data_IF_892061455243
#
_entry.id   IF_892061455243
#
_cell.length_a   1.000
_cell.length_b   1.000
_cell.length_c   1.000
_cell.angle_alpha   90.00
_cell.angle_beta   90.00
_cell.angle_gamma   90.00
#
_symmetry.space_group_name_H-M   'P 1'
#
loop_
_entity.id
_entity.type
_entity.pdbx_description
1 polymer ?
#
# COMPACT_ATOMS: atom_id res chain seq x y z
N UNK A 1 0.69 19.34 -27.02
CA UNK A 1 -0.78 18.66 -26.24
C UNK A 1 -0.35 17.25 -26.39
N UNK A 2 -0.07 16.52 -25.42
CA UNK A 2 0.09 15.12 -25.26
C UNK A 2 -1.06 14.93 -24.20
N UNK A 3 -1.88 13.99 -25.27
CA UNK A 3 -3.14 13.20 -24.95
C UNK A 3 -2.76 12.68 -23.37
N UNK A 4 -3.69 12.59 -22.07
CA UNK A 4 -3.51 11.53 -21.20
C UNK A 4 -3.07 10.50 -21.54
N UNK A 5 -2.34 9.54 -21.51
CA UNK A 5 -2.08 8.17 -22.08
C UNK A 5 -2.81 7.26 -20.96
N UNK A 6 -4.05 6.92 -21.39
CA UNK A 6 -4.74 5.91 -20.74
C UNK A 6 -4.59 4.65 -21.07
N UNK A 7 -3.61 3.90 -20.36
CA UNK A 7 -2.85 2.67 -20.46
C UNK A 7 -3.66 1.72 -19.38
N UNK A 8 -4.60 0.72 -19.74
CA UNK A 8 -5.10 -0.10 -18.77
C UNK A 8 -4.18 -1.96 -19.08
N UNK A 9 -3.90 -1.98 -17.39
CA UNK A 9 -2.91 -3.43 -17.41
C UNK A 9 -4.22 -4.63 -17.44
N UNK A 10 -4.63 -5.13 -18.53
CA UNK A 10 -5.36 -5.73 -19.20
C UNK A 10 -4.91 -7.18 -18.18
N UNK A 11 -3.78 -7.83 -17.56
CA UNK A 11 -3.61 -9.08 -16.74
C UNK A 11 -4.32 -7.93 -15.79
N UNK A 12 -3.83 -7.22 -14.86
CA UNK A 12 -4.19 -6.97 -13.39
C UNK A 12 -5.81 -6.95 -13.08
N UNK A 13 -6.16 -6.59 -14.64
CA UNK A 13 -8.08 -6.34 -14.51
C UNK A 13 -8.53 -7.91 -14.80
N UNK A 14 -8.04 -8.71 -15.38
CA UNK A 14 -8.05 -10.37 -15.22
C UNK A 14 -7.63 -10.96 -14.18
N UNK A 15 -6.72 -10.48 -13.36
CA UNK A 15 -6.77 -11.27 -12.13
C UNK A 15 -7.54 -10.63 -11.28
N UNK A 16 -7.92 -9.14 -11.10
CA UNK A 16 -9.10 -8.74 -10.01
C UNK A 16 -10.54 -9.63 -10.02
N UNK A 17 -10.71 -9.51 -11.73
CA UNK A 17 -11.73 -10.37 -11.81
C UNK A 17 -12.13 -12.01 -11.66
N UNK A 18 -11.48 -12.80 -11.76
CA UNK A 18 -10.65 -14.29 -10.94
C UNK A 18 -10.61 -14.13 -9.89
N UNK A 19 -10.12 -12.94 -9.07
CA UNK A 19 -10.35 -12.67 -7.85
C UNK A 19 -11.97 -12.80 -7.50
N UNK A 20 -12.21 -11.64 -7.57
CA UNK A 20 -13.78 -11.23 -7.08
C UNK A 20 -14.52 -12.66 -7.34
N UNK A 21 -14.63 -13.62 -8.28
CA UNK A 21 -15.17 -14.78 -8.77
C UNK A 21 -14.72 -15.52 -7.41
N UNK A 22 -13.77 -16.03 -7.33
CA UNK A 22 -13.19 -16.82 -6.03
C UNK A 22 -13.87 -16.70 -5.14
N UNK A 23 -13.67 -15.62 -4.73
CA UNK A 23 -14.49 -14.98 -3.46
C UNK A 23 -15.64 -15.39 -3.15
N UNK A 24 -16.53 -15.02 -4.26
CA UNK A 24 -17.93 -15.57 -4.51
C UNK A 24 -18.31 -16.91 -4.11
N UNK A 25 -17.18 -17.69 -5.00
CA UNK A 25 -17.43 -19.06 -4.91
C UNK A 25 -17.49 -19.28 -3.31
N UNK A 26 -16.03 -18.99 -2.41
CA UNK A 26 -15.79 -19.28 -1.59
C UNK A 26 -16.98 -19.09 -0.42
N UNK A 27 -18.04 -17.55 -0.59
CA UNK A 27 -19.18 -17.35 0.08
C UNK A 27 -20.11 -18.05 -0.28
N UNK A 28 -20.53 -18.69 -1.14
CA UNK A 28 -21.36 -19.57 -1.61
C UNK A 28 -21.40 -21.26 -0.66
N UNK A 29 -19.90 -21.39 -0.36
CA UNK A 29 -19.92 -22.86 -0.17
C UNK A 29 -19.70 -22.20 1.11
N UNK A 30 -19.67 -21.53 1.96
CA UNK A 30 -19.74 -21.06 3.75
C UNK A 30 -21.12 -20.91 3.61
N UNK A 31 -21.40 -20.03 3.15
CA UNK A 31 -23.38 -20.10 3.36
C UNK A 31 -24.18 -21.15 3.38
N UNK A 32 -23.78 -22.13 2.38
CA UNK A 32 -24.09 -23.75 2.78
C UNK A 32 -23.96 -24.54 3.91
N UNK A 33 -22.82 -24.24 4.60
CA UNK A 33 -22.46 -25.12 5.40
C UNK A 33 -23.00 -24.39 6.72
N UNK A 34 -22.99 -22.83 6.66
CA UNK A 34 -23.85 -22.56 7.78
C UNK A 34 -25.17 -22.83 7.73
N UNK A 35 -25.88 -22.81 6.45
CA UNK A 35 -27.61 -22.98 6.64
C UNK A 35 -27.60 -24.72 6.91
N UNK A 36 -26.68 -25.26 6.49
CA UNK A 36 -26.55 -26.87 7.18
C UNK A 36 -26.40 -27.19 8.86
N UNK A 37 -25.59 -26.71 9.46
CA UNK A 37 -25.86 -25.93 10.78
C UNK A 37 -26.98 -25.68 11.36
N UNK A 38 -27.66 -24.12 10.58
CA UNK A 38 -28.46 -23.75 11.22
C UNK A 38 -29.70 -24.37 11.04
N UNK A 39 -30.08 -25.44 9.96
CA UNK A 39 -31.19 -26.56 9.89
C UNK A 39 -30.74 -27.33 10.81
N UNK A 40 -29.84 -27.86 11.17
CA UNK A 40 -29.54 -29.21 12.27
C UNK A 40 -30.10 -28.40 13.76
N UNK A 41 -29.54 -27.29 14.23
CA UNK A 41 -29.69 -26.35 15.05
C UNK A 41 -31.62 -25.83 15.64
N UNK A 42 -32.26 -26.02 14.07
CA UNK A 42 -33.63 -25.36 13.98
C UNK A 42 -34.60 -26.38 14.73
N UNK A 43 -34.20 -28.01 14.96
CA UNK A 43 -34.89 -28.98 14.55
C UNK A 43 -34.81 -29.31 16.36
N UNK A 44 -34.03 -28.98 17.27
CA UNK A 44 -33.82 -29.27 18.58
C UNK A 44 -34.24 -27.83 19.73
N UNK A 45 -33.55 -26.90 18.76
CA UNK A 45 -33.52 -25.55 19.73
C UNK A 45 -34.83 -24.74 19.80
N UNK A 46 -35.35 -24.28 20.72
CA UNK A 46 -36.88 -24.06 21.47
C UNK A 46 -36.67 -22.92 22.87
N UNK A 47 -37.73 -21.76 22.30
CA UNK A 47 -37.38 -20.79 23.57
C UNK A 47 -37.44 -19.46 22.63
N UNK A 48 -37.55 -18.44 23.48
CA UNK A 48 -37.49 -16.96 23.08
C UNK A 48 -36.32 -17.04 22.84
N UNK A 49 -35.32 -17.35 23.26
CA UNK A 49 -34.06 -16.98 22.44
C UNK A 49 -33.48 -17.41 20.80
N UNK A 50 -33.93 -18.93 20.75
CA UNK A 50 -33.85 -19.72 19.57
C UNK A 50 -35.21 -18.75 18.58
N UNK A 51 -36.22 -18.37 18.85
CA UNK A 51 -36.59 -17.20 18.13
C UNK A 51 -36.32 -16.03 17.23
N UNK A 52 -35.59 -15.53 17.97
CA UNK A 52 -34.98 -14.31 17.86
C UNK A 52 -33.35 -14.57 17.34
N UNK A 53 -32.68 -15.66 17.54
CA UNK A 53 -31.55 -16.25 16.63
C UNK A 53 -31.80 -16.20 15.05
N UNK A 54 -33.15 -17.07 15.02
CA UNK A 54 -33.46 -17.80 13.99
C UNK A 54 -34.27 -16.31 12.70
N UNK A 55 -34.96 -15.77 13.94
CA UNK A 55 -35.52 -14.68 12.88
C UNK A 55 -34.63 -13.37 12.26
N UNK A 56 -32.89 -13.19 13.01
CA UNK A 56 -32.31 -12.57 12.94
C UNK A 56 -31.30 -13.08 11.65
N UNK A 57 -31.25 -14.20 11.71
CA UNK A 57 -30.85 -15.51 10.89
C UNK A 57 -31.38 -15.16 9.69
N UNK A 58 -32.17 -15.52 9.33
CA UNK A 58 -33.39 -15.24 8.29
C UNK A 58 -33.92 -14.02 7.67
N UNK A 59 -33.90 -13.03 8.42
CA UNK A 59 -33.81 -11.52 8.29
C UNK A 59 -33.17 -10.14 8.08
N UNK A 60 -31.90 -11.05 8.34
CA UNK A 60 -30.67 -9.86 8.42
C UNK A 60 -29.41 -10.93 8.00
N UNK A 61 -28.75 -11.51 8.36
CA UNK A 61 -27.67 -12.35 7.98
C UNK A 61 -27.84 -13.27 6.93
N UNK A 62 -28.62 -14.10 6.33
CA UNK A 62 -28.79 -14.84 5.31
C UNK A 62 -28.73 -13.86 3.93
N UNK A 63 -29.47 -12.34 4.18
CA UNK A 63 -29.66 -11.71 3.44
C UNK A 63 -28.37 -10.85 2.69
N UNK A 64 -27.80 -10.77 4.13
CA UNK A 64 -26.63 -10.34 3.44
C UNK A 64 -25.40 -10.80 3.02
N UNK A 65 -25.21 -11.94 3.59
CA UNK A 65 -24.70 -13.02 2.87
C UNK A 65 -25.03 -13.07 1.18
N UNK A 66 -25.83 -13.23 0.66
CA UNK A 66 -26.76 -13.23 -0.67
C UNK A 66 -26.05 -12.12 -0.91
N UNK A 67 -26.54 -10.67 -0.73
CA UNK A 67 -25.98 -9.48 -1.58
C UNK A 67 -24.78 -9.37 -1.65
N UNK A 68 -23.89 -9.60 -0.30
CA UNK A 68 -22.23 -10.05 -0.69
C UNK A 68 -21.94 -10.45 -2.09
N UNK A 69 -22.47 -11.73 -1.86
CA UNK A 69 -22.20 -12.82 -3.26
C UNK A 69 -22.79 -11.92 -4.29
N UNK A 70 -23.62 -11.59 -4.89
CA UNK A 70 -24.58 -10.45 -5.77
C UNK A 70 -23.08 -9.47 -6.12
N UNK A 71 -22.64 -8.59 -4.93
CA UNK A 71 -21.55 -7.86 -5.40
C UNK A 71 -20.46 -8.02 -5.97
N UNK A 72 -20.04 -9.40 -5.26
CA UNK A 72 -18.79 -10.45 -5.96
C UNK A 72 -18.84 -10.35 -7.14
N UNK A 73 -20.05 -11.22 -7.75
CA UNK A 73 -20.28 -11.34 -9.26
C UNK A 73 -20.88 -10.15 -10.06
N UNK A 74 -21.03 -9.09 -9.70
CA UNK A 74 -21.31 -7.88 -10.59
C UNK A 74 -19.74 -7.37 -10.31
N UNK A 75 -19.34 -7.55 -9.55
CA UNK A 75 -17.79 -6.79 -9.71
C UNK A 75 -17.02 -7.39 -10.73
N UNK A 76 -16.85 -8.84 -10.32
CA UNK A 76 -16.39 -9.90 -11.73
C UNK A 76 -16.87 -9.41 -13.04
N UNK A 77 -18.20 -9.47 -12.69
CA UNK A 77 -18.78 -9.03 -14.41
C UNK A 77 -18.32 -7.81 -14.72
N UNK A 78 -18.42 -6.98 -14.50
CA UNK A 78 -17.94 -5.45 -14.70
C UNK A 78 -16.38 -5.32 -14.79
N UNK A 79 -15.50 -5.86 -13.70
CA UNK A 79 -14.09 -5.56 -14.28
C UNK A 79 -14.08 -6.39 -15.55
N UNK A 80 -14.63 -7.31 -16.20
CA UNK A 80 -14.45 -8.19 -17.33
C UNK A 80 -14.89 -7.24 -18.23
N UNK A 81 -15.79 -6.96 -18.43
CA UNK A 81 -16.67 -5.74 -19.00
C UNK A 81 -15.61 -4.88 -18.95
N UNK A 82 -15.25 -4.32 -18.70
CA UNK A 82 -14.20 -3.02 -18.49
C UNK A 82 -13.19 -3.24 -19.37
N UNK A 83 -12.37 -4.15 -18.76
CA UNK A 83 -11.29 -4.96 -19.94
C UNK A 83 -11.48 -4.92 -21.16
N UNK A 84 -12.78 -5.93 -21.30
CA UNK A 84 -12.99 -5.65 -22.87
C UNK A 84 -13.09 -4.51 -23.71
N UNK A 85 -13.70 -3.84 -23.24
CA UNK A 85 -14.19 -2.00 -23.59
C UNK A 85 -12.78 -1.48 -24.12
N UNK A 86 -11.82 -1.53 -22.85
CA UNK A 86 -10.73 -0.92 -23.40
C UNK A 86 -9.68 -1.61 -24.58
N UNK A 87 -9.80 -3.11 -24.24
CA UNK A 87 -9.14 -3.76 -26.09
C UNK A 87 -9.63 -3.58 -26.94
N UNK A 88 -11.15 -3.23 -26.61
CA UNK A 88 -12.23 -2.84 -28.24
C UNK A 88 -11.40 -1.61 -28.74
N UNK A 89 -11.31 -0.36 -27.44
CA UNK A 89 -10.96 0.88 -28.06
C UNK A 89 -9.38 1.14 -28.54
N UNK A 90 -8.42 0.34 -28.19
CA UNK A 90 -7.02 -0.16 -28.61
C UNK A 90 -7.19 -0.54 -29.88
N UNK A 91 -7.71 -1.82 -29.84
CA UNK A 91 -7.86 -1.97 -31.59
C UNK A 91 -8.52 -1.53 -32.62
N UNK A 92 -9.63 -0.71 -32.35
CA UNK A 92 -10.30 0.42 -33.19
C UNK A 92 -8.80 1.37 -33.22
N UNK A 93 -8.18 2.19 -31.99
CA UNK A 93 -7.27 3.08 -32.49
C UNK A 93 -6.15 2.45 -33.10
N UNK A 94 -5.71 1.52 -32.77
CA UNK A 94 -4.31 0.76 -33.86
C UNK A 94 -5.01 0.35 -35.20
N UNK A 95 -5.82 0.25 -35.47
CA UNK A 95 -6.96 0.27 -37.18
C UNK A 95 -6.58 1.71 -38.63
N UNK A 96 -6.79 2.73 -37.30
CA UNK A 96 -6.35 4.38 -37.45
C UNK A 96 -5.04 4.54 -38.13
N UNK A 97 -4.15 3.77 -37.44
CA UNK A 97 -2.72 3.91 -37.66
C UNK A 97 -2.31 2.98 -38.44
N UNK A 98 -2.20 3.46 -40.28
CA UNK A 98 -1.87 2.60 -41.41
C UNK A 98 -0.36 3.82 -41.63
N UNK A 99 0.73 3.09 -41.14
CA UNK A 99 1.90 3.46 -41.74
C UNK A 99 1.81 3.50 -43.27
N UNK A 100 1.87 4.62 -43.89
CA UNK A 100 2.58 4.60 -45.55
C UNK A 100 3.94 5.25 -45.59
N UNK A 101 5.02 4.24 -45.44
CA UNK A 101 6.13 4.60 -45.12
C UNK A 101 7.24 3.24 -46.19
N UNK A 102 7.25 3.34 -46.80
CA UNK A 102 8.56 2.42 -47.55
C UNK A 102 9.83 1.82 -46.84
N UNK A 103 9.96 0.24 -46.59
CA UNK A 103 11.14 0.16 -45.84
C UNK A 103 12.49 -0.06 -45.71
N UNK A 104 13.34 -0.24 -44.77
CA UNK A 104 14.88 -0.82 -45.51
C UNK A 104 14.93 -1.77 -44.75
N UNK A 105 16.03 -2.34 -44.71
CA UNK A 105 16.32 -3.57 -44.50
C UNK A 105 17.11 -4.22 -43.44
N UNK A 106 17.44 -5.47 -42.85
CA UNK A 106 18.10 -6.40 -42.31
C UNK A 106 19.28 -5.55 -42.08
N UNK A 107 19.86 -5.87 -40.31
CA UNK A 107 20.97 -5.54 -40.39
C UNK A 107 21.23 -6.71 -38.79
N UNK A 108 21.68 -7.70 -39.10
CA UNK A 108 22.27 -8.58 -37.68
C UNK A 108 23.33 -8.22 -37.47
N UNK A 109 24.20 -9.02 -36.34
CA UNK A 109 25.00 -9.25 -35.51
C UNK A 109 25.59 -8.78 -34.69
N UNK A 110 25.50 -9.29 -33.35
CA UNK A 110 27.01 -9.38 -32.46
C UNK A 110 26.52 -9.33 -30.64
N UNK A 111 26.74 -10.79 -30.58
CA UNK A 111 26.76 -11.38 -28.83
C UNK A 111 28.37 -10.81 -28.51
N UNK A 112 28.10 -10.61 -27.34
CA UNK A 112 29.57 -10.72 -26.45
C UNK A 112 28.64 -10.92 -25.19
N UNK A 113 29.03 -12.09 -24.78
CA UNK A 113 28.49 -12.66 -23.38
C UNK A 113 29.94 -11.72 -22.16
N UNK A 114 29.92 -11.51 -21.24
CA UNK A 114 30.18 -11.96 -19.52
C UNK A 114 28.80 -11.24 -18.68
N UNK A 115 28.50 -12.12 -17.89
CA UNK A 115 29.29 -13.34 -16.77
C UNK A 115 29.41 -12.17 -15.79
N UNK A 116 28.37 -11.94 -14.54
CA UNK A 116 28.83 -11.26 -13.39
C UNK A 116 28.80 -12.38 -12.91
N UNK A 117 30.11 -12.41 -11.66
CA UNK A 117 30.06 -13.53 -10.86
C UNK A 117 28.95 -13.52 -9.63
N UNK A 118 28.77 -14.48 -8.99
CA UNK A 118 28.57 -14.40 -7.42
C UNK A 118 29.99 -14.38 -6.67
N UNK A 119 29.30 -12.86 -5.95
CA UNK A 119 30.67 -12.36 -4.66
C UNK A 119 29.36 -12.14 -3.46
N UNK A 120 29.82 -13.21 -2.57
CA UNK A 120 29.01 -13.49 -1.80
C UNK A 120 29.83 -12.28 -0.56
N UNK A 121 29.23 -11.35 0.12
CA UNK A 121 29.12 -10.38 1.24
C UNK A 121 29.12 -10.85 1.97
N UNK A 122 29.91 -10.97 3.54
CA UNK A 122 30.29 -11.50 4.37
C UNK A 122 28.84 -10.68 5.58
N UNK A 123 28.40 -11.71 6.33
CA UNK A 123 27.35 -10.59 7.40
C UNK A 123 28.51 -10.10 8.15
N UNK A 124 28.85 -9.13 8.47
CA UNK A 124 29.64 -8.42 9.88
C UNK A 124 28.74 -8.38 10.70
N UNK A 125 29.03 -9.20 11.75
CA UNK A 125 28.33 -8.87 12.87
C UNK A 125 29.48 -8.46 14.12
N UNK A 126 29.32 -7.10 14.32
CA UNK A 126 29.99 -6.33 15.63
C UNK A 126 30.41 -5.35 15.63
N UNK A 127 29.57 -4.53 16.89
CA UNK A 127 30.32 -2.95 17.19
C UNK A 127 30.10 -2.06 16.60
N UNK A 128 29.42 -1.14 17.72
CA UNK A 128 29.09 0.60 17.05
C UNK A 128 30.03 1.63 17.06
N UNK A 129 29.62 2.08 16.10
CA UNK A 129 30.99 3.67 16.28
C UNK A 129 30.20 4.50 14.96
N UNK A 130 29.44 5.59 15.45
CA UNK A 130 29.03 7.25 14.90
C UNK A 130 29.18 6.99 13.59
N UNK A 131 27.98 7.16 12.89
CA UNK A 131 27.94 8.35 11.64
C UNK A 131 26.33 8.71 11.93
N UNK A 132 26.47 9.51 12.33
CA UNK A 132 24.66 10.44 12.43
C UNK A 132 24.73 10.84 11.11
N UNK A 133 23.35 11.17 10.78
CA UNK A 133 23.16 11.79 10.11
C UNK A 133 23.93 13.06 9.05
N UNK A 134 24.21 12.67 7.85
CA UNK A 134 24.92 13.49 6.81
C UNK A 134 24.96 14.90 6.94
N UNK A 135 25.47 15.82 7.41
CA UNK A 135 25.49 17.28 7.66
C UNK A 135 24.43 18.12 6.29
N UNK A 136 24.81 17.66 5.09
CA UNK A 136 24.25 18.22 4.43
C UNK A 136 22.58 17.74 4.03
N UNK A 137 22.22 16.64 4.31
CA UNK A 137 21.13 16.21 4.10
C UNK A 137 19.84 17.17 5.78
N UNK A 138 21.14 17.45 6.91
CA UNK A 138 20.21 18.17 7.66
C UNK A 138 20.07 19.63 7.16
N UNK A 139 21.24 20.60 6.71
CA UNK A 139 21.23 21.53 5.80
C UNK A 139 19.68 21.20 4.59
N UNK A 140 19.75 20.44 3.67
CA UNK A 140 18.47 20.02 2.65
C UNK A 140 17.19 20.52 3.73
N UNK A 141 16.99 19.69 4.63
CA UNK A 141 15.97 19.56 5.67
C UNK A 141 15.25 20.79 6.14
N UNK A 142 16.75 22.05 6.85
CA UNK A 142 16.29 22.79 7.13
C UNK A 142 15.75 23.79 6.28
N UNK A 143 15.66 23.49 4.67
CA UNK A 143 15.41 24.39 3.49
C UNK A 143 13.99 24.09 3.15
N UNK A 144 13.29 22.16 3.87
CA UNK A 144 11.84 22.04 3.26
C UNK A 144 10.95 22.78 4.04
N UNK A 145 10.20 22.87 3.52
CA UNK A 145 8.65 23.95 4.45
C UNK A 145 8.29 22.11 5.05
N UNK A 146 7.44 22.01 6.31
CA UNK A 146 6.63 21.11 6.69
C UNK A 146 6.17 20.03 6.16
N UNK A 147 5.21 20.92 4.84
CA UNK A 147 4.51 20.11 4.22
C UNK A 147 5.64 18.92 3.24
N UNK A 148 6.74 19.53 2.71
CA UNK A 148 7.55 18.49 2.13
C UNK A 148 8.19 17.73 3.17
N UNK A 149 8.42 18.21 4.72
CA UNK A 149 9.08 17.50 5.56
C UNK A 149 8.43 16.20 5.63
N UNK A 150 7.10 16.37 6.03
CA UNK A 150 5.83 14.97 6.10
C UNK A 150 5.95 14.47 5.04
N UNK A 151 6.09 14.93 3.47
CA UNK A 151 5.77 14.13 2.48
C UNK A 151 7.49 13.32 2.55
N UNK A 152 8.65 13.33 2.34
CA UNK A 152 9.92 13.16 3.01
C UNK A 152 9.29 11.37 3.58
N UNK A 153 8.83 11.95 5.08
CA UNK A 153 8.86 10.67 5.85
C UNK A 153 7.57 9.71 4.95
N UNK A 154 6.31 10.28 4.71
CA UNK A 154 5.83 9.51 4.08
C UNK A 154 6.48 8.49 2.61
N UNK A 155 7.20 9.27 2.29
CA UNK A 155 8.02 8.34 1.10
C UNK A 155 9.19 7.42 1.61
N UNK A 156 9.79 7.81 2.38
CA UNK A 156 10.27 6.81 3.36
C UNK A 156 9.84 5.49 3.81
N UNK A 157 8.35 6.19 4.28
CA UNK A 157 7.82 4.26 4.44
C UNK A 157 7.34 4.07 3.88
N UNK A 158 6.82 4.48 2.63
CA UNK A 158 6.32 3.80 1.39
C UNK A 158 7.50 2.98 0.55
N UNK A 159 8.96 3.45 0.82
CA UNK A 159 9.76 2.92 0.29
C UNK A 159 10.08 1.71 0.90
N UNK A 160 10.27 1.60 2.28
CA UNK A 160 10.17 0.55 3.40
C UNK A 160 9.58 -0.82 3.14
N UNK A 161 7.87 0.07 2.77
CA UNK A 161 7.02 -1.06 2.47
C UNK A 161 7.31 -1.77 1.10
N UNK A 162 7.68 -0.58 0.40
CA UNK A 162 7.77 -1.53 -1.06
C UNK A 162 8.87 -2.50 -1.23
N UNK A 163 9.86 -2.51 -0.26
CA UNK A 163 11.50 -3.18 -0.08
C UNK A 163 11.13 -4.45 0.57
N UNK A 164 9.83 -4.77 1.04
CA UNK A 164 9.47 -5.47 1.69
C UNK A 164 7.62 -6.13 1.29
N UNK A 165 7.39 -5.68 -0.01
CA UNK A 165 5.79 -5.81 -0.18
C UNK A 165 4.85 -6.03 0.57
N UNK A 166 5.02 -4.96 1.95
CA UNK A 166 3.94 -4.77 2.74
C UNK A 166 2.88 -3.81 2.24
N UNK A 167 1.93 -3.52 2.39
CA UNK A 167 1.11 -2.63 2.05
C UNK A 167 1.57 -0.68 2.64
N UNK A 168 1.53 0.20 1.99
CA UNK A 168 2.12 1.45 3.03
C UNK A 168 1.51 2.06 3.80
N UNK A 169 2.09 1.98 4.60
CA UNK A 169 1.66 2.82 6.31
C UNK A 169 1.60 4.39 6.02
N UNK A 170 0.54 4.84 6.22
CA UNK A 170 0.78 6.59 6.32
C UNK A 170 0.99 7.31 7.24
N UNK A 171 1.86 7.55 6.97
CA UNK A 171 2.60 8.80 8.21
C UNK A 171 1.85 10.09 8.26
N UNK A 172 1.65 10.76 9.64
CA UNK A 172 1.14 11.35 10.19
C UNK A 172 1.80 12.18 11.07
N UNK A 173 2.31 13.82 10.69
CA UNK A 173 2.72 14.33 11.95
C UNK A 173 1.66 15.39 12.33
N UNK A 174 1.78 14.73 13.98
CA UNK A 174 0.96 15.54 15.03
C UNK A 174 1.31 16.33 16.04
N UNK A 175 1.59 17.41 16.89
CA UNK A 175 1.56 17.79 18.07
C UNK A 175 1.33 16.40 19.08
N UNK A 176 2.00 15.67 19.59
CA UNK A 176 1.83 14.05 20.30
C UNK A 176 1.72 14.61 21.97
N UNK A 177 0.91 14.96 23.15
CA UNK A 177 1.25 15.28 24.55
C UNK A 177 2.27 14.26 24.59
N UNK A 178 3.15 15.03 25.14
CA UNK A 178 4.36 14.22 25.98
C UNK A 178 3.64 13.60 27.43
N UNK A 179 3.69 12.36 27.74
CA UNK A 179 3.46 11.74 28.93
C UNK A 179 4.72 12.73 30.03
N UNK A 180 4.61 13.02 31.80
CA UNK A 180 5.15 13.78 32.07
C UNK A 180 6.93 13.36 32.37
N UNK A 181 7.83 13.88 32.23
CA UNK A 181 8.91 13.80 31.80
C UNK A 181 9.53 12.77 30.75
N UNK A 182 8.85 12.53 30.16
CA UNK A 182 9.44 11.91 28.50
C UNK A 182 8.57 12.72 27.33
N UNK A 183 9.70 12.61 26.62
CA UNK A 183 9.68 13.33 24.56
C UNK A 183 9.14 11.92 23.94
N UNK A 184 7.70 12.15 23.64
CA UNK A 184 7.53 10.69 22.84
C UNK A 184 7.69 11.24 20.98
N UNK A 185 8.93 10.66 20.61
CA UNK A 185 9.56 10.71 19.36
C UNK A 185 7.88 10.34 17.90
N UNK A 186 7.74 9.16 18.42
CA UNK A 186 6.57 8.83 17.77
C UNK A 186 6.33 6.89 18.12
N UNK A 187 5.04 6.92 17.65
CA UNK A 187 4.33 5.88 17.62
C UNK A 187 3.95 4.78 16.53
N UNK A 188 3.23 3.69 16.16
CA UNK A 188 2.35 3.36 15.82
C UNK A 188 1.35 2.68 15.99
N UNK A 189 0.30 2.67 15.14
CA UNK A 189 -0.68 1.84 15.50
C UNK A 189 -1.68 1.74 14.36
N UNK A 190 -2.62 1.45 14.64
CA UNK A 190 -3.45 0.57 13.45
C UNK A 190 -4.20 1.38 11.84
N UNK A 191 -3.57 2.75 12.52
CA UNK A 191 -3.95 4.06 11.73
C UNK A 191 -2.92 4.53 10.84
N UNK A 192 -1.22 4.12 11.22
CA UNK A 192 -0.39 4.46 10.51
C UNK A 192 0.74 4.92 11.77
N UNK A 193 1.92 5.09 11.51
CA UNK A 193 3.11 6.22 11.98
C UNK A 193 2.42 7.30 12.29
N UNK A 194 2.85 7.86 13.67
CA UNK A 194 2.46 9.10 13.99
C UNK A 194 3.74 9.94 14.44
N UNK A 195 4.12 10.72 14.12
CA UNK A 195 5.80 11.13 14.30
C UNK A 195 5.50 12.69 14.89
N UNK A 196 5.77 13.07 15.90
CA UNK A 196 5.85 14.43 16.75
C UNK A 196 6.22 15.41 16.02
N UNK A 197 5.32 16.64 16.15
CA UNK A 197 5.87 17.53 15.03
C UNK A 197 6.56 18.21 16.05
N UNK A 198 7.07 18.52 17.33
CA UNK A 198 8.23 19.04 18.29
C UNK A 198 9.47 18.57 17.83
N UNK A 199 9.79 16.90 17.31
CA UNK A 199 10.86 16.67 16.56
C UNK A 199 11.06 16.90 15.62
N UNK A 200 10.72 17.58 14.37
CA UNK A 200 10.69 18.11 13.05
C UNK A 200 12.19 18.96 12.91
N UNK A 201 12.09 19.32 14.05
CA UNK A 201 13.41 20.10 13.73
C UNK A 201 14.75 19.88 14.17
N UNK A 202 14.91 17.94 14.78
CA UNK A 202 16.31 17.25 14.45
C UNK A 202 15.68 16.11 13.35
N UNK A 203 16.20 16.67 12.37
CA UNK A 203 16.39 15.29 11.31
C UNK A 203 17.17 13.84 11.37
N UNK A 204 17.70 14.18 12.00
CA UNK A 204 19.12 13.06 12.43
C UNK A 204 17.72 12.20 13.21
N UNK A 205 16.92 12.28 14.26
CA UNK A 205 15.99 11.74 15.02
C UNK A 205 14.88 11.15 14.01
N UNK A 206 14.27 12.44 13.42
CA UNK A 206 12.63 12.20 12.74
C UNK A 206 13.11 11.03 11.79
N UNK A 207 14.02 10.89 10.78
CA UNK A 207 14.53 9.83 9.86
C UNK A 207 14.52 8.33 10.99
N UNK A 208 15.47 8.46 11.88
CA UNK A 208 15.86 7.23 12.71
C UNK A 208 14.16 6.65 12.83
N UNK A 209 13.81 7.57 13.74
CA UNK A 209 12.40 7.55 14.28
C UNK A 209 11.21 7.03 12.99
N UNK A 210 10.97 7.18 11.94
CA UNK A 210 9.91 7.23 10.96
C UNK A 210 10.43 5.25 10.57
N UNK A 211 11.90 5.52 10.70
CA UNK A 211 12.61 4.04 9.60
C UNK A 211 12.02 2.74 11.32
N UNK A 212 12.44 3.33 12.33
CA UNK A 212 11.88 2.55 13.45
C UNK A 212 10.44 2.33 13.65
N UNK A 213 9.69 2.84 13.58
CA UNK A 213 8.41 2.82 13.55
C UNK A 213 7.43 1.98 12.40
N UNK A 214 8.04 2.31 11.10
CA UNK A 214 7.84 1.31 9.91
C UNK A 214 8.17 0.09 9.77
N UNK A 215 9.42 0.24 10.44
CA UNK A 215 10.09 -1.53 11.00
C UNK A 215 9.07 -2.49 11.54
N UNK A 216 8.50 -1.69 12.88
CA UNK A 216 7.83 -2.50 13.47
C UNK A 216 6.31 -3.00 12.42
N UNK A 217 6.05 -2.72 12.02
CA UNK A 217 5.36 -2.94 10.71
C UNK A 217 5.54 -3.93 9.99
N UNK A 218 7.16 -3.75 9.53
CA UNK A 218 7.59 -5.44 8.80
C UNK A 218 7.50 -6.27 9.76
N UNK A 219 7.99 -6.25 10.78
CA UNK A 219 7.83 -7.26 12.02
C UNK A 219 6.89 -7.99 12.12
N UNK A 220 5.62 -6.99 11.97
CA UNK A 220 4.47 -7.86 12.32
C UNK A 220 3.72 -8.48 10.97
N UNK A 221 4.06 -7.83 10.19
CA UNK A 221 3.79 -8.56 8.94
C UNK A 221 4.25 -9.78 8.17
N UNK A 222 5.79 -9.87 9.09
CA UNK A 222 6.76 -11.10 8.61
C UNK A 222 5.65 -12.06 9.94
N UNK A 223 5.75 -11.78 11.27
CA UNK A 223 5.60 -12.81 12.06
C UNK A 223 4.47 -13.39 11.70
N UNK A 224 3.30 -12.15 11.00
CA UNK A 224 2.16 -12.93 10.68
C UNK A 224 2.12 -14.04 9.28
N UNK A 225 2.98 -13.38 8.75
CA UNK A 225 3.32 -14.35 7.50
C UNK A 225 4.28 -15.68 7.57
N UNK A 226 5.15 -15.70 8.73
CA UNK A 226 5.58 -16.76 9.21
C UNK A 226 4.80 -18.04 10.36
N UNK A 227 3.71 -16.95 11.37
CA UNK A 227 2.87 -17.61 12.03
C UNK A 227 1.51 -17.54 11.09
N UNK A 228 0.71 -18.45 9.92
CA UNK A 228 0.20 -17.76 9.56
C UNK A 228 -1.40 -18.22 9.86
N UNK A 229 -2.72 -18.01 10.19
CA UNK A 229 -3.95 -18.45 11.00
C UNK A 229 -4.25 -19.23 10.17
N UNK A 230 -5.55 -20.13 11.07
CA UNK A 230 -5.99 -20.68 10.32
C UNK A 230 -6.77 -21.03 9.01
N UNK A 231 -7.12 -19.56 8.81
CA UNK A 231 -7.72 -19.04 7.88
C UNK A 231 -6.56 -18.87 7.11
N UNK A 232 -5.46 -18.45 6.52
CA UNK A 232 -4.30 -18.11 5.83
C UNK A 232 -3.64 -19.10 5.20
N UNK A 233 -3.53 -20.43 6.68
CA UNK A 233 -3.27 -21.98 6.09
C UNK A 233 -4.40 -22.20 4.86
N UNK A 234 -5.86 -22.10 5.40
CA UNK A 234 -6.64 -22.83 4.16
C UNK A 234 -6.81 -22.12 3.11
N UNK A 235 -6.27 -20.34 2.85
CA UNK A 235 -6.15 -19.76 1.71
C UNK A 235 -5.28 -20.14 1.17
N UNK A 236 -3.73 -20.87 1.26
CA UNK A 236 -2.54 -21.39 0.88
C UNK A 236 -2.84 -22.99 0.22
N UNK A 237 -3.74 -23.35 1.22
CA UNK A 237 -3.74 -25.20 0.75
C UNK A 237 -4.92 -25.51 -0.63
N UNK A 238 -5.67 -24.34 -0.98
CA UNK A 238 -6.90 -23.98 -1.69
C UNK A 238 -5.93 -23.18 -3.11
N UNK A 239 -4.82 -22.16 -2.85
CA UNK A 239 -3.89 -21.69 -3.71
C UNK A 239 -3.84 -20.11 -4.41
N UNK A 240 -4.69 -19.59 -2.89
CA UNK A 240 -5.36 -18.31 -3.06
C UNK A 240 -3.77 -17.25 -2.83
N UNK A 241 -3.16 -17.73 -1.28
CA UNK A 241 -2.32 -17.07 -1.21
C UNK A 241 -1.55 -18.17 -1.56
N UNK A 242 -0.16 -17.50 -2.00
CA UNK A 242 1.32 -17.66 -2.12
C UNK A 242 2.04 -18.30 -0.86
N UNK A 243 2.59 -19.55 -0.40
CA UNK A 243 3.72 -19.60 0.56
C UNK A 243 4.45 -18.33 0.45
N UNK A 244 5.23 -17.80 1.37
CA UNK A 244 6.28 -16.77 1.48
C UNK A 244 7.52 -17.85 1.34
N UNK A 245 8.28 -16.77 0.20
CA UNK A 245 9.31 -17.08 0.01
C UNK A 245 10.43 -16.34 0.91
N UNK A 246 11.13 -17.52 2.02
CA UNK A 246 12.09 -17.24 2.96
C UNK A 246 13.77 -17.40 2.30
N UNK A 247 14.86 -16.09 2.30
CA UNK A 247 14.63 -14.74 3.27
C UNK A 247 14.08 -13.69 2.65
N UNK A 248 13.05 -13.10 3.49
CA UNK A 248 12.33 -12.08 2.78
C UNK A 248 13.33 -10.35 2.85
N UNK A 249 14.54 -10.43 2.04
CA UNK A 249 15.40 -9.48 1.95
C UNK A 249 16.05 -10.18 3.10
N UNK A 250 16.57 -8.86 4.15
CA UNK A 250 17.11 -9.00 5.29
C UNK A 250 16.92 -10.08 6.53
N UNK A 251 15.24 -10.22 6.37
CA UNK A 251 14.22 -10.92 7.15
C UNK A 251 14.02 -12.35 6.88
N UNK A 252 15.07 -13.47 7.84
CA UNK A 252 14.95 -14.88 7.70
C UNK A 252 13.83 -15.33 8.78
N UNK A 253 13.20 -16.59 8.21
CA UNK A 253 12.14 -17.47 8.62
C UNK A 253 11.98 -17.48 10.43
N UNK A 254 13.06 -17.69 10.84
CA UNK A 254 13.67 -17.69 11.98
C UNK A 254 13.23 -16.76 12.88
N UNK A 255 13.98 -15.33 12.27
CA UNK A 255 13.36 -14.04 12.79
C UNK A 255 12.24 -13.63 13.03
N UNK A 256 11.64 -13.69 11.93
CA UNK A 256 9.98 -13.71 11.91
C UNK A 256 9.26 -14.58 13.14
N UNK A 257 9.94 -15.79 13.07
CA UNK A 257 9.08 -16.57 14.26
C UNK A 257 9.03 -16.34 15.37
N UNK A 258 10.62 -15.42 15.81
CA UNK A 258 11.04 -15.05 16.70
C UNK A 258 10.56 -13.68 17.31
N UNK A 259 10.35 -12.46 16.05
CA UNK A 259 9.40 -11.57 16.45
C UNK A 259 7.61 -11.84 16.97
N UNK A 260 7.29 -12.66 16.69
CA UNK A 260 5.89 -13.53 16.73
C UNK A 260 5.86 -13.82 18.04
N UNK A 261 6.91 -14.45 18.79
CA UNK A 261 7.04 -14.86 20.31
C UNK A 261 6.74 -13.53 20.96
N UNK A 262 7.79 -12.87 20.60
CA UNK A 262 8.34 -11.82 21.48
C UNK A 262 7.05 -10.47 21.57
N UNK A 263 6.01 -10.49 20.52
CA UNK A 263 5.15 -9.80 20.28
C UNK A 263 4.17 -10.77 21.14
N UNK A 264 4.05 -11.51 21.68
CA UNK A 264 3.03 -12.59 22.48
C UNK A 264 3.23 -12.15 23.60
N UNK A 265 4.46 -12.25 23.65
CA UNK A 265 5.22 -11.54 25.01
C UNK A 265 5.80 -10.52 25.59
N UNK A 266 4.95 -9.38 24.59
CA UNK A 266 5.89 -7.94 24.68
C UNK A 266 6.25 -7.21 26.33
N UNK A 267 7.41 -6.80 26.28
CA UNK A 267 7.36 -6.13 27.96
C UNK A 267 7.29 -4.76 27.12
N UNK A 268 6.33 -4.05 28.60
CA UNK A 268 6.20 -2.62 27.92
C UNK A 268 7.09 -1.85 28.59
N UNK A 269 7.55 -0.53 28.37
CA UNK A 269 8.33 0.23 29.10
C UNK A 269 8.17 0.52 30.50
N UNK A 270 6.80 0.83 30.77
CA UNK A 270 6.31 1.16 31.94
C UNK A 270 6.62 -0.29 33.15
N UNK A 271 6.62 -1.29 32.55
CA UNK A 271 7.21 -2.45 33.26
C UNK A 271 8.39 -2.78 33.55
N UNK A 272 8.77 -2.48 32.11
CA UNK A 272 10.63 -2.63 32.51
C UNK A 272 10.91 -2.59 31.58
N UNK A 273 11.34 -1.14 31.66
CA UNK A 273 12.25 -0.51 30.56
C UNK A 273 13.96 -1.03 29.82
N UNK A 274 14.15 -1.43 31.09
CA UNK A 274 15.94 -2.59 30.52
C UNK A 274 15.28 -3.48 29.63
N UNK A 275 14.53 -4.41 29.82
CA UNK A 275 13.85 -5.38 29.30
C UNK A 275 13.04 -5.12 27.84
N UNK A 276 12.19 -3.92 27.51
CA UNK A 276 11.48 -3.14 26.45
C UNK A 276 12.70 -2.46 26.13
N UNK A 277 13.71 -2.43 26.30
CA UNK A 277 15.14 -2.01 25.24
C UNK A 277 15.43 -2.61 24.49
N UNK A 278 15.85 -3.78 25.19
CA UNK A 278 16.81 -4.93 25.00
C UNK A 278 15.96 -6.52 24.32
N UNK A 279 14.27 -6.20 24.28
CA UNK A 279 14.26 -7.23 23.70
C UNK A 279 14.59 -7.36 22.26
N UNK A 280 13.99 -8.30 21.57
CA UNK A 280 14.49 -8.46 20.08
C UNK A 280 13.51 -7.48 19.45
N UNK A 281 12.48 -7.32 19.04
CA UNK A 281 11.97 -5.95 18.57
C UNK A 281 12.07 -4.93 18.24
N UNK A 282 12.51 -4.49 19.64
CA UNK A 282 12.82 -2.99 19.99
C UNK A 282 14.33 -3.20 19.32
N UNK A 283 15.23 -4.18 19.44
CA UNK A 283 16.64 -3.78 19.16
C UNK A 283 16.78 -3.94 17.40
N UNK A 284 16.00 -4.70 16.80
CA UNK A 284 16.12 -5.12 15.34
C UNK A 284 15.29 -3.66 14.79
N UNK A 285 14.43 -3.14 15.63
CA UNK A 285 13.86 -1.75 14.82
C UNK A 285 14.75 -0.13 15.05
N UNK A 286 15.26 -0.29 16.35
CA UNK A 286 16.26 0.58 16.39
C UNK A 286 17.81 0.38 15.54
N UNK A 287 18.06 -0.89 15.42
CA UNK A 287 19.34 -1.07 14.62
C UNK A 287 19.11 -0.56 12.95
N UNK A 288 17.69 -1.06 12.93
CA UNK A 288 17.22 -0.74 11.88
C UNK A 288 16.92 1.17 10.83
N UNK A 289 16.76 1.47 12.22
CA UNK A 289 16.30 3.14 11.93
C UNK A 289 17.70 3.80 12.05
N UNK A 290 18.51 3.12 12.70
CA UNK A 290 19.60 3.80 12.77
C UNK A 290 20.94 3.40 11.78
N UNK A 291 20.79 2.18 10.85
CA UNK A 291 21.57 1.68 9.76
C UNK A 291 20.65 2.41 8.50
N UNK A 292 19.53 2.65 8.39
CA UNK A 292 18.88 3.68 7.21
C UNK A 292 19.28 5.25 7.47
N UNK A 293 18.92 5.49 8.78
CA UNK A 293 19.84 6.92 9.17
C UNK A 293 20.97 7.15 8.42
N UNK A 294 21.91 6.39 8.78
CA UNK A 294 23.20 6.32 8.61
C UNK A 294 23.63 6.34 7.41
N UNK A 295 23.25 5.00 6.35
CA UNK A 295 22.86 4.61 5.22
C UNK A 295 22.65 6.08 4.21
N UNK A 296 21.91 6.74 4.68
CA UNK A 296 21.51 7.47 3.90
C UNK A 296 21.56 8.75 3.38
N UNK A 297 22.23 8.75 2.02
CA UNK A 297 22.91 9.51 1.32
C UNK A 297 21.73 10.98 0.81
N UNK A 298 22.42 12.20 0.51
CA UNK A 298 21.78 13.40 -0.17
C UNK A 298 21.48 12.61 -1.52
N UNK A 299 21.72 12.26 -2.22
CA UNK A 299 21.12 11.65 -3.17
C UNK A 299 20.05 11.17 -3.34
N UNK A 300 19.46 9.77 -2.36
CA UNK A 300 18.56 9.07 -1.91
C UNK A 300 17.33 10.28 -0.95
N UNK A 301 17.55 10.92 -0.10
CA UNK A 301 17.56 11.94 0.47
C UNK A 301 16.95 12.59 -0.45
N UNK A 302 16.95 13.14 -1.64
CA UNK A 302 16.73 14.29 -2.93
C UNK A 302 15.45 13.24 -3.86
N UNK A 303 15.43 12.04 -3.43
CA UNK A 303 14.11 11.13 -3.65
C UNK A 303 13.18 11.04 -3.82
N UNK A 304 13.16 11.71 -2.46
CA UNK A 304 12.00 11.53 -1.85
C UNK A 304 11.33 12.83 -0.89
N UNK A 305 12.04 14.33 -1.85
CA UNK A 305 11.29 15.31 -2.25
C UNK A 305 10.68 15.62 -3.05
N UNK A 306 9.73 15.87 -2.69
CA UNK A 306 8.45 16.06 -3.64
C UNK A 306 8.65 17.07 -4.78
N UNK A 307 8.97 16.82 -6.52
CA UNK A 307 9.27 17.74 -7.47
C UNK A 307 7.80 19.20 -7.18
N UNK A 308 7.93 19.98 -7.48
CA UNK A 308 7.01 20.84 -7.51
C UNK A 308 6.07 20.68 -9.03
N UNK A 309 4.94 20.26 -8.56
CA UNK A 309 3.72 20.63 -9.47
C UNK A 309 3.95 21.82 -10.21
N UNK A 310 4.26 21.68 -11.72
CA UNK A 310 4.17 22.96 -12.32
C UNK A 310 2.85 23.37 -12.51
N UNK A 311 2.85 24.67 -11.64
CA UNK A 311 1.38 25.69 -11.95
C UNK A 311 0.79 25.70 -12.97
N UNK A 312 -0.29 25.15 -13.03
CA UNK A 312 -1.18 25.81 -14.33
C UNK A 312 -0.73 27.34 -14.65
N UNK A 313 -0.30 27.67 -15.94
CA UNK A 313 -0.61 28.91 -16.39
C UNK A 313 -1.43 29.35 -16.31
N UNK A 314 -1.86 30.79 -16.22
CA UNK A 314 -2.80 31.83 -15.85
C UNK A 314 -3.92 31.35 -16.92
N UNK A 315 -4.99 31.07 -17.12
CA UNK A 315 -5.78 31.18 -18.44
C UNK A 315 -5.89 32.37 -18.76
N UNK A 316 -5.74 32.61 -20.33
CA UNK A 316 -6.30 34.03 -20.35
C UNK A 316 -7.74 34.25 -20.32
N UNK A 317 -7.82 35.20 -20.03
CA UNK A 317 -9.22 35.53 -19.92
C UNK A 317 -9.94 35.63 -20.99
N UNK A 318 -10.84 35.26 -21.49
CA UNK A 318 -11.49 35.10 -22.75
C UNK A 318 -11.95 36.92 -22.57
N UNK A 319 -11.45 37.85 -24.04
CA UNK A 319 -11.82 38.88 -23.78
C UNK A 319 -13.22 39.06 -24.26
N UNK A 320 -13.69 40.07 -24.32
CA UNK A 320 -15.53 40.32 -24.44
C UNK A 320 -16.44 39.84 -25.29
N UNK A 321 -16.94 39.16 -25.67
CA UNK A 321 -17.62 38.43 -26.61
C UNK A 321 -18.79 39.71 -27.46
N UNK A 322 -18.12 39.77 -29.13
CA UNK A 322 -18.52 40.77 -29.82
C UNK A 322 -20.16 40.47 -29.46
N UNK A 323 -20.81 41.67 -29.50
CA UNK A 323 -21.98 42.12 -29.66
C UNK A 323 -22.93 41.30 -31.16
N UNK A 324 -23.81 40.47 -30.77
CA UNK A 324 -24.78 40.40 -32.05
C UNK A 324 -25.38 41.70 -33.18
N UNK A 325 -25.69 41.11 -34.16
CA UNK A 325 -26.03 42.16 -35.11
C UNK A 325 -27.72 42.19 -34.88
N UNK A 326 -27.76 43.37 -35.14
CA UNK A 326 -29.06 43.51 -34.82
C UNK A 326 -30.28 42.79 -36.42
N UNK A 327 -31.07 42.66 -35.89
CA UNK A 327 -32.00 41.84 -37.02
C UNK A 327 -32.76 43.19 -37.53
N UNK A 328 -32.94 42.89 -38.76
CA UNK A 328 -33.67 43.69 -39.93
C UNK A 328 -35.02 42.66 -39.67
N UNK A 329 -36.21 43.55 -39.74
CA UNK A 329 -37.52 43.55 -39.57
C UNK A 329 -38.03 42.67 -40.68
N UNK A 330 -38.68 41.69 -41.15
CA UNK A 330 -39.11 41.26 -42.40
C UNK A 330 -40.24 42.05 -42.24
N UNK A 331 -41.18 42.47 -43.88
CA UNK A 331 -42.05 42.66 -44.26
C UNK A 331 -43.73 41.44 -43.90
N UNK A 332 -44.53 42.08 -43.49
CA UNK A 332 -45.52 41.51 -43.55
C UNK A 332 -46.47 41.69 -44.70
N UNK A 333 -46.65 41.09 -45.31
CA UNK A 333 -47.73 40.92 -46.89
C UNK A 333 -48.87 40.43 -46.05
N UNK A 334 -49.92 40.80 -46.13
CA UNK A 334 -51.60 40.52 -46.31
C UNK A 334 -52.42 39.70 -47.62
N UNK A 335 -53.03 39.18 -47.11
CA UNK A 335 -54.28 38.41 -47.82
C UNK A 335 -54.69 37.66 -47.44
#
# INVERSE_FOLDING_TARGET
MAADVVQSDYEQLGQVATRFQKLHDQQTQMEAMLRQTYQQLRTDWKGDAAVAFFGEMDDSIFPALKRLQTTLTSASALTTQISQIFRQAEEEAAKGIQFDGGGVAAGGGAGAGASFSAEGGSFDAGGGGGAGLDPAISARWATLTPAEQAAVLQSISNEICDKYGIEHVPVTVSDLADPPGLDLFGYRNDQGVFIDLDNMGDPDRVLNTVAHEVRHEVQRQMANLANPSNFDKFLRSIGIQAEPTWPMNDVTEAMANEWHENFNNYITPESDFAGYESQPLETDARNYGETYRDNLTLTDFERHIPTPKPEPLPVPIPGPSPTPPATTPTPRTTN
#
